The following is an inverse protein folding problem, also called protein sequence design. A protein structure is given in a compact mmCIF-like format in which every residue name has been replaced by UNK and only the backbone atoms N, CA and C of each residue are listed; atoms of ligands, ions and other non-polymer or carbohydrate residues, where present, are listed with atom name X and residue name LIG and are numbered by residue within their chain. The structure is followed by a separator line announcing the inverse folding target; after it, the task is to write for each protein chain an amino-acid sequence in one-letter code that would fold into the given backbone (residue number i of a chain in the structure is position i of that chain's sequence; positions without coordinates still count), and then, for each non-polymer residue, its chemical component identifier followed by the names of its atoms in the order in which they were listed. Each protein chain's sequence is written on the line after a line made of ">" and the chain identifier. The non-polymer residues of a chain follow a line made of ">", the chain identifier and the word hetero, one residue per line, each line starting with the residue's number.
data_IF_575485093595
#
_entry.id   IF_575485093595
#
_cell.length_a   1.000
_cell.length_b   1.000
_cell.length_c   1.000
_cell.angle_alpha   90.00
_cell.angle_beta   90.00
_cell.angle_gamma   90.00
#
_symmetry.space_group_name_H-M   'P 1'
#
loop_
_entity.id
_entity.type
_entity.pdbx_description
1 polymer ?
#
# COMPACT_ATOMS: atom_id res chain seq x y z
N UNK A 1 25.67 -12.17 17.74
CA UNK A 1 25.31 -12.38 16.49
C UNK A 1 23.53 -11.99 16.68
N UNK A 2 23.10 -10.94 15.65
CA UNK A 2 21.66 -10.88 15.67
C UNK A 2 21.38 -11.47 14.67
N UNK A 3 20.20 -11.79 14.66
CA UNK A 3 19.98 -12.81 13.78
C UNK A 3 17.97 -12.26 13.12
N UNK A 4 17.89 -12.73 12.28
CA UNK A 4 16.61 -12.53 11.51
C UNK A 4 15.67 -13.79 10.69
N UNK A 5 14.63 -14.02 11.23
CA UNK A 5 13.49 -14.51 10.54
C UNK A 5 13.01 -14.21 9.41
N UNK A 6 13.24 -14.77 7.59
CA UNK A 6 12.81 -14.17 6.90
C UNK A 6 11.90 -15.83 6.34
N UNK A 7 10.47 -14.89 5.93
CA UNK A 7 9.38 -15.67 5.64
C UNK A 7 9.84 -16.47 4.26
N UNK A 8 9.60 -17.96 4.50
CA UNK A 8 9.78 -18.65 3.25
C UNK A 8 9.00 -19.53 3.11
N UNK A 9 8.40 -19.71 2.38
CA UNK A 9 7.21 -20.82 1.86
C UNK A 9 6.25 -20.82 3.11
N UNK A 10 5.40 -21.83 4.11
CA UNK A 10 5.09 -22.20 5.15
C UNK A 10 6.51 -21.90 6.09
N UNK A 11 7.15 -22.05 6.20
CA UNK A 11 8.31 -22.03 7.48
C UNK A 11 8.90 -20.27 7.35
N UNK A 12 10.29 -20.73 7.93
CA UNK A 12 11.22 -19.50 7.71
C UNK A 12 12.45 -19.37 7.72
N UNK A 13 13.25 -18.74 7.07
CA UNK A 13 14.67 -18.75 7.39
C UNK A 13 15.60 -17.95 7.92
N UNK A 14 16.44 -18.77 8.48
CA UNK A 14 17.02 -17.80 9.71
C UNK A 14 18.31 -17.15 9.22
N UNK A 15 18.73 -16.04 9.34
CA UNK A 15 19.87 -15.16 8.84
C UNK A 15 20.46 -14.53 9.65
N UNK A 16 21.90 -15.02 10.12
CA UNK A 16 22.72 -14.91 11.37
C UNK A 16 23.52 -13.45 10.47
N UNK A 17 23.58 -12.56 11.52
CA UNK A 17 24.24 -11.03 10.98
C UNK A 17 25.69 -11.45 11.73
N UNK A 18 26.82 -10.68 11.43
CA UNK A 18 28.44 -10.81 12.59
C UNK A 18 28.27 -9.31 12.75
N UNK A 19 28.60 -9.44 14.30
CA UNK A 19 28.28 -8.20 14.83
C UNK A 19 29.27 -7.22 14.46
N UNK A 20 29.79 -6.82 13.52
CA UNK A 20 30.03 -5.80 13.08
C UNK A 20 29.25 -5.25 12.36
N UNK A 21 28.40 -6.07 11.70
CA UNK A 21 27.24 -5.12 10.72
C UNK A 21 25.98 -4.53 11.14
N UNK A 22 25.81 -3.40 10.64
CA UNK A 22 24.45 -2.30 11.21
C UNK A 22 23.77 -2.99 10.34
N UNK A 23 22.38 -3.50 11.08
CA UNK A 23 21.05 -3.71 10.51
C UNK A 23 20.28 -3.12 11.10
N UNK A 24 19.40 -2.57 10.17
CA UNK A 24 18.09 -2.11 10.41
C UNK A 24 16.92 -3.05 9.76
N UNK A 25 16.39 -3.31 10.81
CA UNK A 25 15.11 -4.13 10.14
C UNK A 25 13.84 -3.36 9.95
N UNK A 26 13.65 -3.14 8.88
CA UNK A 26 11.53 -2.36 8.67
C UNK A 26 10.96 -3.29 8.54
N UNK A 27 9.96 -3.31 9.34
CA UNK A 27 8.71 -3.82 9.57
C UNK A 27 7.61 -3.23 9.45
N UNK A 28 6.40 -3.29 8.71
CA UNK A 28 4.90 -2.59 9.32
C UNK A 28 4.54 -2.79 10.20
N UNK A 29 3.72 -1.58 10.83
CA UNK A 29 2.83 -0.89 11.45
C UNK A 29 1.40 -1.70 11.26
N UNK A 30 1.11 -2.50 12.23
CA UNK A 30 -0.11 -2.79 12.37
C UNK A 30 -1.18 -1.48 12.67
N UNK A 31 -2.06 -1.62 11.85
CA UNK A 31 -3.13 -0.13 12.35
C UNK A 31 -4.36 -1.18 12.42
N UNK A 32 -5.33 -0.46 13.70
CA UNK A 32 -6.58 -1.57 13.72
C UNK A 32 -7.54 -0.22 13.48
N UNK A 33 -7.69 -0.08 11.95
CA UNK A 33 -8.82 0.86 11.19
C UNK A 33 -9.83 0.27 10.43
N UNK A 34 -10.62 0.43 10.46
CA UNK A 34 -11.31 0.41 9.19
C UNK A 34 -10.91 0.32 7.74
N UNK A 35 -11.01 -0.42 7.05
CA UNK A 35 -10.25 -0.27 5.53
C UNK A 35 -10.56 0.83 4.76
N UNK A 36 -12.20 1.03 4.79
CA UNK A 36 -12.31 2.42 3.89
C UNK A 36 -12.03 3.42 4.68
N UNK A 37 -11.85 3.79 5.84
CA UNK A 37 -11.29 5.03 6.18
C UNK A 37 -9.86 5.36 6.71
N UNK A 38 -9.29 3.92 6.33
CA UNK A 38 -7.50 4.38 5.88
C UNK A 38 -7.78 4.48 4.43
N UNK A 39 -8.13 4.13 3.46
CA UNK A 39 -8.19 4.59 2.32
C UNK A 39 -8.53 5.97 1.63
N UNK A 40 -9.68 5.89 2.52
CA UNK A 40 -10.51 7.71 2.26
C UNK A 40 -8.95 8.53 3.16
N UNK A 41 -8.79 8.20 3.82
CA UNK A 41 -7.84 9.26 4.48
C UNK A 41 -6.45 9.42 3.99
N UNK A 42 -5.77 8.18 2.93
CA UNK A 42 -4.57 8.47 2.82
C UNK A 42 -4.81 9.65 0.93
N UNK A 43 -6.04 9.05 0.69
CA UNK A 43 -6.42 9.51 -0.34
C UNK A 43 -6.43 11.29 -0.68
N UNK A 44 -6.98 11.72 0.83
CA UNK A 44 -7.02 13.19 1.45
C UNK A 44 -6.27 13.58 1.86
N UNK A 45 -4.52 12.78 2.14
CA UNK A 45 -3.46 12.84 2.66
C UNK A 45 -2.37 12.43 1.98
N UNK A 46 -2.43 13.05 0.60
CA UNK A 46 -1.04 11.81 0.04
C UNK A 46 0.19 12.98 0.40
N UNK A 47 1.23 11.95 -0.21
CA UNK A 47 2.80 11.98 0.25
C UNK A 47 3.30 12.42 -0.52
N UNK A 48 3.78 13.87 -0.65
CA UNK A 48 4.47 14.54 -1.73
C UNK A 48 4.30 14.66 -3.07
N UNK A 49 2.79 14.55 -2.75
CA UNK A 49 2.05 15.50 -4.08
C UNK A 49 0.67 15.51 -3.88
N UNK A 50 0.12 16.18 -4.67
CA UNK A 50 -1.46 16.56 -4.80
C UNK A 50 -2.65 15.68 -4.45
N UNK A 51 -3.53 16.30 -4.21
CA UNK A 51 -5.03 15.54 -3.81
C UNK A 51 -4.95 14.86 -5.42
N UNK A 52 -5.70 13.71 -5.70
CA UNK A 52 -6.16 13.48 -7.10
C UNK A 52 -7.07 14.03 -7.74
N UNK A 53 -8.72 14.79 -6.65
CA UNK A 53 -9.34 15.77 -7.41
C UNK A 53 -8.64 17.12 -7.81
N UNK A 54 -7.24 17.63 -7.56
CA UNK A 54 -6.13 18.91 -7.67
C UNK A 54 -5.47 18.36 -9.07
N UNK A 55 -5.20 17.08 -9.33
CA UNK A 55 -4.24 16.38 -10.43
C UNK A 55 -5.20 15.79 -11.57
N UNK A 56 -6.01 15.54 -11.74
CA UNK A 56 -7.26 15.32 -12.70
C UNK A 56 -8.33 16.36 -12.77
N UNK A 57 -8.44 16.32 -14.72
CA UNK A 57 -9.03 17.64 -14.98
C UNK A 57 -10.13 16.88 -15.66
N UNK A 58 -11.57 17.22 -16.12
CA UNK A 58 -12.92 16.72 -16.54
C UNK A 58 -12.43 16.03 -18.10
N UNK A 59 -11.44 16.57 -18.85
CA UNK A 59 -11.12 16.38 -20.20
C UNK A 59 -10.07 15.31 -19.81
N UNK A 60 -9.42 14.76 -18.91
CA UNK A 60 -8.96 13.69 -18.73
C UNK A 60 -9.29 12.05 -19.32
N UNK A 61 -8.43 11.60 -19.54
CA UNK A 61 -8.40 9.87 -20.11
C UNK A 61 -7.57 9.55 -18.77
N UNK A 62 -8.19 8.76 -18.25
CA UNK A 62 -7.78 7.78 -17.06
C UNK A 62 -7.43 6.21 -16.98
N UNK A 63 -6.22 5.68 -16.88
CA UNK A 63 -5.81 4.01 -16.52
C UNK A 63 -5.84 3.72 -15.69
N UNK A 64 -6.53 3.03 -14.91
CA UNK A 64 -6.15 2.51 -13.80
C UNK A 64 -5.27 1.32 -14.16
N UNK A 65 -4.23 0.85 -13.27
CA UNK A 65 -3.59 -0.72 -13.57
C UNK A 65 -4.16 -0.90 -12.07
N UNK A 66 -4.22 -2.42 -12.03
CA UNK A 66 -4.46 -3.17 -10.80
C UNK A 66 -3.57 -4.56 -10.87
N UNK A 67 -3.41 -5.48 -9.55
CA UNK A 67 -2.92 -6.46 -9.97
C UNK A 67 -3.65 -7.27 -9.91
N UNK A 68 -3.27 -8.86 -10.53
CA UNK A 68 -3.99 -9.65 -11.25
C UNK A 68 -5.00 -10.65 -9.75
N UNK A 69 -5.70 -11.50 -10.00
CA UNK A 69 -6.33 -12.26 -9.36
C UNK A 69 -5.13 -13.12 -8.27
N UNK A 70 -3.71 -12.88 -8.53
CA UNK A 70 -3.02 -13.50 -7.47
C UNK A 70 -2.38 -13.07 -6.44
N UNK A 71 -2.69 -11.47 -6.05
CA UNK A 71 -2.55 -10.42 -5.60
C UNK A 71 -4.17 -10.29 -4.81
N UNK A 72 -4.99 -10.84 -4.77
CA UNK A 72 -6.25 -10.40 -3.95
C UNK A 72 -6.22 -10.31 -2.42
N UNK A 73 -4.97 -10.40 -1.57
CA UNK A 73 -5.14 -9.94 -0.55
C UNK A 73 -4.53 -8.37 -0.21
N UNK A 74 -4.47 -7.99 -1.79
CA UNK A 74 -4.55 -6.21 -1.44
C UNK A 74 -5.87 -5.43 -1.41
N UNK A 75 -6.77 -6.55 -1.75
CA UNK A 75 -8.07 -5.97 -1.84
C UNK A 75 -8.79 -4.91 -2.15
N UNK A 76 -8.37 -5.06 -3.82
CA UNK A 76 -9.26 -4.21 -4.85
C UNK A 76 -10.67 -3.96 -4.73
N UNK A 77 -11.51 -4.73 -4.36
CA UNK A 77 -12.68 -4.62 -4.05
C UNK A 77 -13.32 -3.75 -3.00
N UNK A 78 -12.46 -3.34 -2.26
CA UNK A 78 -12.41 -2.42 -0.80
C UNK A 78 -12.27 -0.87 -1.96
N UNK A 79 -10.65 -1.08 -2.22
CA UNK A 79 -10.02 0.52 -2.67
C UNK A 79 -10.84 0.88 -3.92
N UNK A 80 -10.72 0.17 -4.81
CA UNK A 80 -11.18 0.45 -6.11
C UNK A 80 -12.50 1.24 -6.09
N UNK A 81 -13.43 0.90 -5.43
CA UNK A 81 -14.51 1.78 -5.83
C UNK A 81 -14.64 3.49 -5.00
N UNK A 82 -13.93 3.17 -3.91
CA UNK A 82 -13.12 4.39 -3.38
C UNK A 82 -12.69 5.59 -4.12
N UNK A 83 -11.28 4.82 -4.89
CA UNK A 83 -10.75 5.53 -5.74
C UNK A 83 -11.23 6.04 -7.03
N UNK A 84 -12.29 5.27 -7.58
CA UNK A 84 -13.45 5.85 -8.44
C UNK A 84 -14.14 6.51 -8.35
N UNK A 85 -14.80 6.68 -7.05
CA UNK A 85 -15.73 7.98 -6.53
C UNK A 85 -14.93 8.77 -6.40
N UNK A 86 -13.50 8.94 -5.82
CA UNK A 86 -13.06 10.42 -5.38
C UNK A 86 -12.81 10.90 -7.30
N UNK A 87 -12.22 9.94 -7.92
CA UNK A 87 -12.06 10.54 -9.59
C UNK A 87 -13.15 11.01 -10.28
N UNK A 88 -13.91 10.53 -9.79
CA UNK A 88 -15.57 11.01 -10.19
C UNK A 88 -16.27 12.04 -9.88
N UNK A 89 -15.77 12.38 -9.01
CA UNK A 89 -16.07 13.94 -8.69
C UNK A 89 -15.65 15.19 -9.58
N UNK A 90 -14.08 14.75 -10.30
CA UNK A 90 -13.90 15.75 -11.26
C UNK A 90 -14.33 15.64 -12.43
N UNK A 91 -14.01 13.98 -13.26
CA UNK A 91 -14.17 13.45 -14.14
C UNK A 91 -15.48 12.91 -14.57
#
# INVERSE_FOLDING_TARGET
>A
MEECNLKYGDGYKKILFKPSYNVDILDKIFIREKEEEVIKRALLNPIGSRKINEIVTPEDKLCIVISDVTRLWQKPRVFLPILIEEIKKVV
#
